data_IF_306411686480
#
_entry.id   IF_306411686480
#
_cell.length_a   1.000
_cell.length_b   1.000
_cell.length_c   1.000
_cell.angle_alpha   90.00
_cell.angle_beta   90.00
_cell.angle_gamma   90.00
#
_symmetry.space_group_name_H-M   'P 1'
#
loop_
_entity.id
_entity.type
_entity.pdbx_description
1 polymer ?
#
# COMPACT_ATOMS: atom_id res chain seq x y z
N UNK A 1 2.29 2.46 6.93
CA UNK A 1 0.93 1.35 7.24
C UNK A 1 0.96 0.51 6.77
N UNK A 2 2.20 0.26 5.46
CA UNK A 2 2.52 -1.04 4.95
C UNK A 2 3.79 -2.20 5.49
N UNK A 3 3.38 -3.26 5.93
CA UNK A 3 4.37 -3.89 6.78
C UNK A 3 4.67 -4.79 4.94
N UNK A 4 5.44 -4.78 4.39
CA UNK A 4 6.25 -5.12 3.62
C UNK A 4 6.64 -6.68 3.80
N UNK A 5 7.37 -6.61 5.21
CA UNK A 5 7.88 -7.92 5.59
C UNK A 5 6.41 -9.26 5.74
N UNK A 6 5.43 -8.81 6.49
CA UNK A 6 4.51 -9.80 6.45
C UNK A 6 4.04 -10.18 5.02
N UNK A 7 3.77 -9.10 3.75
CA UNK A 7 3.30 -9.28 2.47
C UNK A 7 4.77 -10.82 1.61
N UNK A 8 5.53 -10.17 2.17
CA UNK A 8 7.21 -10.99 1.49
C UNK A 8 6.87 -12.55 2.21
N UNK A 9 6.50 -12.68 3.68
CA UNK A 9 6.26 -13.72 4.54
C UNK A 9 5.11 -14.77 4.27
N UNK A 10 4.14 -13.90 4.16
CA UNK A 10 2.87 -14.83 3.33
C UNK A 10 2.96 -15.15 2.48
N UNK A 11 3.21 -14.39 1.25
CA UNK A 11 3.11 -14.20 0.15
C UNK A 11 3.65 -15.16 -1.06
N UNK A 12 5.41 -14.36 -0.55
CA UNK A 12 6.74 -14.71 -1.62
C UNK A 12 7.08 -15.89 -0.62
N UNK A 13 7.20 -16.23 0.23
CA UNK A 13 7.32 -17.54 1.65
C UNK A 13 9.13 -16.92 1.65
N UNK A 14 9.39 -15.82 1.83
CA UNK A 14 10.96 -15.22 1.71
C UNK A 14 11.78 -15.01 0.21
N UNK A 15 11.25 -15.85 -0.40
CA UNK A 15 12.32 -15.64 -1.36
C UNK A 15 12.19 -14.58 -2.50
N UNK A 16 11.71 -13.50 -1.83
CA UNK A 16 11.88 -12.03 -2.87
C UNK A 16 11.99 -11.13 -1.46
N UNK A 17 13.26 -10.72 -1.05
CA UNK A 17 12.87 -9.54 -0.08
C UNK A 17 12.26 -8.21 0.22
N UNK A 18 11.92 -7.52 0.76
CA UNK A 18 10.96 -6.11 0.48
C UNK A 18 11.88 -5.25 -0.06
N UNK A 19 11.22 -4.67 -0.74
CA UNK A 19 11.98 -3.27 -1.78
C UNK A 19 11.64 -2.25 -1.23
N UNK A 20 12.66 -1.66 -0.76
CA UNK A 20 12.69 -0.28 0.24
C UNK A 20 13.05 1.05 -0.79
N UNK A 21 13.41 1.22 -2.56
CA UNK A 21 13.37 1.94 -2.93
C UNK A 21 13.58 1.38 -4.45
N UNK A 22 13.38 2.20 -5.84
CA UNK A 22 13.48 1.81 -7.13
C UNK A 22 14.42 1.39 -7.60
N UNK A 23 15.58 0.97 -7.16
CA UNK A 23 16.91 0.32 -7.43
C UNK A 23 17.32 -0.64 -6.15
N UNK A 24 17.60 -2.33 -7.07
CA UNK A 24 17.46 -3.28 -6.20
C UNK A 24 19.22 -2.91 -5.61
N UNK A 25 19.46 -3.61 -4.20
CA UNK A 25 20.51 -3.78 -3.57
C UNK A 25 21.81 -4.09 -4.64
N UNK A 26 21.92 -4.51 -5.28
CA UNK A 26 22.75 -5.23 -6.32
C UNK A 26 22.81 -3.95 -7.45
N UNK A 27 21.80 -2.30 -7.81
CA UNK A 27 22.13 -1.55 -9.01
C UNK A 27 23.39 -1.09 -8.48
N UNK A 28 24.31 -0.41 -8.93
CA UNK A 28 25.49 0.24 -8.58
C UNK A 28 25.02 1.66 -8.55
N UNK A 29 25.21 3.04 -7.08
CA UNK A 29 25.37 3.40 -6.79
C UNK A 29 23.73 3.80 -5.92
N UNK A 30 23.61 2.21 -5.63
CA UNK A 30 22.51 1.86 -4.58
C UNK A 30 22.59 2.67 -3.47
N UNK A 31 22.10 3.31 -2.22
CA UNK A 31 22.26 3.95 -0.93
C UNK A 31 21.42 3.48 0.13
N UNK A 32 22.07 2.34 0.68
CA UNK A 32 21.12 2.10 2.11
C UNK A 32 20.06 2.37 2.75
N UNK A 33 20.70 3.99 2.27
CA UNK A 33 19.93 4.93 3.23
C UNK A 33 18.39 4.77 3.42
N UNK A 34 17.53 4.12 2.00
CA UNK A 34 16.76 3.76 1.08
C UNK A 34 15.68 3.27 2.45
N UNK A 35 16.59 2.64 2.52
CA UNK A 35 16.06 1.15 3.71
C UNK A 35 15.40 1.89 5.10
N UNK A 36 15.57 3.37 5.00
CA UNK A 36 15.08 3.60 6.74
C UNK A 36 14.24 4.21 6.29
N UNK A 37 14.12 4.82 5.58
CA UNK A 37 12.88 6.03 5.09
C UNK A 37 11.60 6.09 5.37
N UNK A 38 11.12 4.84 4.73
CA UNK A 38 9.82 4.29 5.40
C UNK A 38 9.47 3.29 6.03
N UNK A 39 9.55 2.86 7.36
CA UNK A 39 9.49 2.14 8.08
C UNK A 39 7.94 1.43 7.81
N UNK A 40 7.63 0.18 9.03
CA UNK A 40 6.21 -0.05 8.58
C UNK A 40 5.77 0.53 10.22
N UNK A 41 4.98 1.74 10.38
CA UNK A 41 4.60 2.54 11.60
C UNK A 41 3.35 2.85 11.20
N UNK A 42 2.00 2.11 11.68
CA UNK A 42 0.69 2.31 11.51
C UNK A 42 0.23 3.95 12.45
N UNK A 43 0.68 4.03 13.12
CA UNK A 43 0.52 4.88 14.26
C UNK A 43 1.29 6.43 13.75
N UNK A 44 2.35 6.12 12.75
CA UNK A 44 2.93 7.94 11.95
C UNK A 44 1.94 7.74 10.98
N UNK A 45 1.86 6.79 10.32
CA UNK A 45 0.80 6.79 9.42
C UNK A 45 -0.74 7.37 9.26
N UNK A 46 -1.23 7.22 10.88
CA UNK A 46 -2.35 7.73 11.09
C UNK A 46 -2.26 9.15 11.72
N UNK A 47 -1.19 9.45 12.21
CA UNK A 47 -0.55 10.92 12.54
C UNK A 47 -0.72 11.68 11.46
N UNK A 48 0.09 11.39 10.32
CA UNK A 48 0.23 11.95 9.17
C UNK A 48 -1.31 12.48 8.30
N UNK A 49 -2.07 11.33 8.73
CA UNK A 49 -3.41 11.23 7.87
C UNK A 49 -3.76 12.22 8.62
N UNK A 50 -3.92 12.66 9.87
CA UNK A 50 -4.87 13.81 10.57
C UNK A 50 -4.31 15.25 10.44
N UNK A 51 -3.06 14.77 10.22
CA UNK A 51 -2.11 16.40 9.73
C UNK A 51 -2.57 16.79 8.24
N UNK A 52 -3.19 16.01 7.77
CA UNK A 52 -3.41 16.20 6.16
C UNK A 52 -5.05 16.68 6.35
N UNK A 53 -5.97 16.80 7.17
CA UNK A 53 -6.71 16.54 7.31
C UNK A 53 -8.34 15.51 6.95
N UNK A 54 -7.32 14.49 6.75
CA UNK A 54 -8.37 12.95 7.44
C UNK A 54 -8.48 12.50 8.45
N UNK A 55 -9.60 13.11 9.05
CA UNK A 55 -9.86 12.45 10.35
C UNK A 55 -11.31 11.39 10.50
N UNK A 56 -10.81 10.63 11.86
CA UNK A 56 -11.95 9.35 11.49
C UNK A 56 -12.87 9.60 12.90
N UNK A 57 -14.05 9.56 12.26
CA UNK A 57 -15.08 10.20 12.99
C UNK A 57 -15.41 8.97 13.85
N UNK A 58 -15.23 7.89 13.28
CA UNK A 58 -15.84 6.61 14.16
C UNK A 58 -14.27 5.38 14.41
N UNK A 59 -13.89 5.42 15.43
CA UNK A 59 -12.97 4.84 15.81
C UNK A 59 -12.83 2.91 15.51
N UNK A 60 -11.98 2.98 14.20
CA UNK A 60 -11.96 2.14 13.25
C UNK A 60 -12.69 2.21 12.05
N UNK A 61 -13.81 3.02 11.93
CA UNK A 61 -14.12 3.56 10.40
C UNK A 61 -13.06 4.21 9.22
N UNK A 62 -13.79 4.50 8.23
CA UNK A 62 -13.06 5.05 6.99
C UNK A 62 -12.75 6.56 7.36
N UNK A 63 -11.65 7.07 7.55
CA UNK A 63 -11.60 8.31 7.60
C UNK A 63 -11.79 9.34 6.70
N UNK A 64 -12.29 11.05 6.50
CA UNK A 64 -12.66 10.96 5.69
C UNK A 64 -12.10 12.81 6.14
N UNK A 65 -12.85 13.70 4.95
CA UNK A 65 -12.02 15.03 4.54
C UNK A 65 -13.16 15.44 3.87
N UNK A 66 -13.76 16.75 4.01
CA UNK A 66 -14.85 17.67 3.09
C UNK A 66 -15.73 16.83 3.17
N UNK A 67 -16.39 15.61 4.45
CA UNK A 67 -17.58 14.70 3.87
C UNK A 67 -17.03 13.69 3.17
N UNK A 68 -16.05 13.61 2.56
CA UNK A 68 -15.95 12.52 1.43
C UNK A 68 -14.64 10.92 2.39
N UNK A 69 -15.18 9.95 2.17
CA UNK A 69 -14.33 9.08 2.66
C UNK A 69 -13.17 8.97 2.17
N UNK A 70 -11.73 8.97 2.50
CA UNK A 70 -10.75 8.40 2.26
C UNK A 70 -10.71 6.57 1.43
N UNK A 71 -10.83 7.13 0.09
CA UNK A 71 -10.91 5.49 -0.82
C UNK A 71 -10.35 5.80 -1.72
N UNK A 72 -9.52 4.98 -2.06
CA UNK A 72 -8.58 4.52 -3.06
C UNK A 72 -8.82 3.77 -4.42
N UNK A 73 -8.97 3.68 -5.05
CA UNK A 73 -8.78 2.41 -6.37
C UNK A 73 -7.83 2.17 -7.05
N UNK A 74 -7.76 0.66 -7.06
CA UNK A 74 -6.44 0.36 -7.36
C UNK A 74 -6.68 -0.61 -8.46
N UNK A 75 -5.69 -1.00 -9.26
CA UNK A 75 -5.94 -1.57 -10.39
C UNK A 75 -4.82 -2.70 -10.71
N UNK A 76 -5.56 -4.05 -10.26
CA UNK A 76 -4.30 -5.01 -10.13
C UNK A 76 -4.20 -5.74 -11.55
N UNK A 77 -3.18 -6.01 -11.96
CA UNK A 77 -3.16 -7.28 -12.79
C UNK A 77 -3.53 -8.71 -12.46
N UNK A 78 -4.48 -9.26 -13.02
CA UNK A 78 -5.17 -11.00 -12.89
C UNK A 78 -3.40 -12.23 -12.96
N UNK A 79 -2.42 -11.42 -12.89
CA UNK A 79 -1.50 -12.33 -12.61
C UNK A 79 -0.29 -12.49 -11.74
N UNK A 80 0.57 -13.30 -11.77
CA UNK A 80 1.39 -13.63 -10.55
C UNK A 80 0.42 -13.29 -9.29
N UNK A 81 1.44 -12.85 -8.02
CA UNK A 81 0.55 -12.55 -6.90
C UNK A 81 -0.37 -11.12 -6.27
N UNK A 82 -0.30 -10.28 -7.46
CA UNK A 82 -0.49 -9.12 -7.69
C UNK A 82 -1.86 -9.30 -6.44
N UNK A 83 -3.27 -10.41 -7.15
CA UNK A 83 -4.52 -9.84 -6.29
C UNK A 83 -4.39 -10.19 -4.45
N UNK A 84 -2.96 -11.68 -4.69
CA UNK A 84 -2.76 -11.55 -2.94
C UNK A 84 -2.35 -10.88 -2.23
N UNK A 85 -1.64 -9.39 -2.78
CA UNK A 85 -0.53 -8.55 -1.99
C UNK A 85 -1.49 -7.60 -2.11
N UNK A 86 -2.60 -7.86 -3.14
CA UNK A 86 -4.30 -6.27 -3.01
C UNK A 86 -4.85 -6.99 -1.77
N UNK A 87 -5.33 -8.11 -1.28
CA UNK A 87 -5.72 -8.42 -0.63
C UNK A 87 -5.30 -7.75 0.64
N UNK A 88 -3.74 -8.39 1.22
CA UNK A 88 -3.04 -7.87 2.11
C UNK A 88 -3.21 -6.06 2.68
N UNK A 89 -3.00 -5.42 1.36
CA UNK A 89 -2.49 -4.26 1.34
C UNK A 89 -4.17 -4.02 1.40
N UNK A 90 -5.09 -4.13 1.25
CA UNK A 90 -6.98 -3.55 1.81
C UNK A 90 -6.79 -3.75 3.34
N UNK A 91 -6.30 -5.19 3.86
CA UNK A 91 -6.27 -5.34 5.33
C UNK A 91 -5.30 -4.46 6.23
N UNK A 92 -3.91 -4.42 5.48
CA UNK A 92 -3.16 -3.05 6.84
C UNK A 92 -3.68 -1.81 6.19
N UNK A 93 -4.33 -1.29 5.12
CA UNK A 93 -4.87 0.11 4.89
C UNK A 93 -6.27 0.60 5.43
N UNK A 94 -6.54 -0.35 5.74
CA UNK A 94 -8.31 -0.82 6.55
C UNK A 94 -7.90 -0.15 7.97
N UNK A 95 -6.52 -0.52 8.89
CA UNK A 95 -6.10 -0.62 9.88
C UNK A 95 -6.27 1.12 10.03
N UNK A 96 -5.47 1.86 9.23
CA UNK A 96 -5.18 3.52 9.51
C UNK A 96 -6.41 4.01 8.88
N UNK A 97 -7.76 3.34 8.33
CA UNK A 97 -8.90 3.73 7.89
C UNK A 97 -8.90 4.19 6.59
N UNK A 98 -8.13 3.49 5.63
CA UNK A 98 -8.14 3.64 4.21
C UNK A 98 -9.04 2.43 3.26
N UNK A 99 -9.70 2.78 2.26
CA UNK A 99 -10.40 1.95 2.33
C UNK A 99 -10.32 1.86 0.63
N UNK A 100 -8.96 1.00 0.41
CA UNK A 100 -8.69 0.69 -1.11
C UNK A 100 -9.48 -0.27 -1.35
N UNK A 101 -10.03 -0.55 -2.64
CA UNK A 101 -10.57 -1.01 -3.67
C UNK A 101 -10.01 -1.15 -4.50
N UNK A 102 -9.91 -2.66 -4.77
CA UNK A 102 -9.00 -3.62 -5.98
C UNK A 102 -9.49 -3.83 -6.66
N UNK A 103 -9.49 -3.57 -8.42
CA UNK A 103 -10.44 -4.18 -9.76
C UNK A 103 -9.02 -5.07 -10.53
N UNK A 104 -9.40 -6.00 -10.72
CA UNK A 104 -8.37 -6.65 -11.78
C UNK A 104 -8.86 -6.24 -13.07
N UNK A 105 -7.81 -6.13 -13.63
CA UNK A 105 -7.66 -5.38 -15.02
C UNK A 105 -6.71 -6.37 -16.09
N UNK A 106 -7.33 -6.58 -17.55
CA UNK A 106 -6.45 -7.32 -18.42
C UNK A 106 -5.58 -5.83 -18.79
N UNK A 107 -4.43 -6.55 -19.39
CA UNK A 107 -3.20 -5.32 -19.70
C UNK A 107 -3.65 -4.13 -20.68
N UNK A 108 -4.68 -4.83 -21.67
CA UNK A 108 -5.34 -3.23 -22.40
C UNK A 108 -5.93 -2.46 -22.05
N UNK A 109 -7.12 -2.43 -21.03
CA UNK A 109 -7.79 -2.18 -19.78
C UNK A 109 -6.95 -1.28 -19.01
N UNK A 110 -5.72 -1.84 -18.44
CA UNK A 110 -4.97 -1.25 -17.20
C UNK A 110 -4.76 0.05 -17.84
N UNK A 111 -4.02 -0.02 -19.30
CA UNK A 111 -3.84 1.15 -19.77
C UNK A 111 -4.73 2.30 -20.17
N UNK A 112 -6.03 1.99 -20.45
CA UNK A 112 -6.91 2.83 -20.59
C UNK A 112 -7.48 3.74 -19.27
N UNK A 113 -7.70 2.57 -18.36
CA UNK A 113 -8.33 3.19 -16.91
C UNK A 113 -7.29 4.22 -16.59
N UNK A 114 -5.39 4.26 -16.46
CA UNK A 114 -4.60 4.97 -16.17
C UNK A 114 -4.52 6.57 -17.03
N UNK A 115 -5.28 6.68 -17.70
CA UNK A 115 -5.67 7.79 -18.93
C UNK A 115 -6.73 8.62 -18.08
#
# INVERSE_FOLDING_TARGET
ATDQQEIVDTIFQGYSPPASGPLSAATQDYSGLVETLYPFDPDRAATLLEQAGWTNPDSGGIRQKDEKPLSLRGYLMSWGYLPEVGQLLQAQLREVGIDLRTELVAFPAAVEAAG
#
